data_IF_049945613590
#
_entry.id   IF_049945613590
#
_cell.length_a   1.000
_cell.length_b   1.000
_cell.length_c   1.000
_cell.angle_alpha   90.00
_cell.angle_beta   90.00
_cell.angle_gamma   90.00
#
_symmetry.space_group_name_H-M   'P 1'
#
loop_
_entity.id
_entity.type
_entity.pdbx_description
1 polymer ?
#
# COMPACT_ATOMS: atom_id res chain seq x y z
N UNK A 1 -10.94 13.34 15.13
CA UNK A 1 -11.62 12.70 15.44
C UNK A 1 -11.91 11.08 15.68
N UNK A 2 -12.62 10.25 15.89
CA UNK A 2 -13.15 8.61 15.20
C UNK A 2 -14.41 9.20 14.27
N UNK A 3 -14.93 10.07 14.09
CA UNK A 3 -16.02 10.06 12.91
C UNK A 3 -15.92 11.45 12.05
N UNK A 4 -14.79 11.67 11.64
CA UNK A 4 -14.32 12.46 10.87
C UNK A 4 -15.01 12.65 9.26
N UNK A 5 -15.42 13.49 8.69
CA UNK A 5 -16.59 13.14 7.08
C UNK A 5 -15.79 12.62 6.30
N UNK A 6 -14.13 13.32 5.84
CA UNK A 6 -13.51 13.85 4.84
C UNK A 6 -12.07 14.05 5.83
N UNK A 7 -10.78 13.89 5.36
CA UNK A 7 -9.78 15.30 5.73
C UNK A 7 -9.48 16.68 4.91
N UNK A 8 -9.30 17.68 6.34
CA UNK A 8 -9.79 19.02 6.17
C UNK A 8 -9.19 19.66 4.55
N UNK A 9 -8.37 19.13 4.06
CA UNK A 9 -7.75 19.46 2.30
C UNK A 9 -8.50 18.89 1.42
N UNK A 10 -9.33 18.19 1.77
CA UNK A 10 -10.33 17.59 0.95
C UNK A 10 -11.60 18.26 0.57
N UNK A 11 -11.58 18.46 -0.52
CA UNK A 11 -13.33 19.30 -0.83
C UNK A 11 -13.95 17.66 -1.61
N UNK A 12 -15.15 17.86 -0.51
CA UNK A 12 -16.40 16.30 -1.04
C UNK A 12 -16.78 16.80 -2.01
N UNK A 13 -17.11 17.83 -2.65
CA UNK A 13 -17.79 18.54 -3.49
C UNK A 13 -17.32 18.69 -5.22
N UNK A 14 -16.25 18.13 -5.16
CA UNK A 14 -15.15 18.28 -6.14
C UNK A 14 -15.83 17.58 -7.15
N UNK A 15 -15.50 17.94 -8.27
CA UNK A 15 -16.18 17.23 -9.55
C UNK A 15 -14.89 15.82 -9.91
N UNK A 16 -15.97 14.89 -9.79
CA UNK A 16 -15.02 13.28 -10.17
C UNK A 16 -15.05 13.02 -11.64
N UNK A 17 -13.93 12.83 -12.22
CA UNK A 17 -13.27 12.38 -13.44
C UNK A 17 -12.95 13.88 -14.22
N UNK A 18 -12.64 13.02 -15.51
CA UNK A 18 -11.56 13.75 -16.25
C UNK A 18 -10.64 13.01 -16.19
N UNK A 19 -9.31 13.62 -16.98
CA UNK A 19 -8.30 13.14 -17.34
C UNK A 19 -7.06 14.44 -16.44
N UNK A 20 -5.81 13.86 -15.58
CA UNK A 20 -4.95 14.46 -15.17
C UNK A 20 -3.78 13.80 -15.99
N UNK A 21 -3.09 14.57 -15.98
CA UNK A 21 -1.47 14.21 -16.90
C UNK A 21 -0.39 15.45 -16.06
N UNK A 22 0.62 14.56 -15.80
CA UNK A 22 1.51 15.52 -15.06
C UNK A 22 3.14 14.27 -15.46
N UNK A 23 4.15 15.15 -15.28
CA UNK A 23 5.17 14.69 -14.75
C UNK A 23 5.68 14.72 -13.16
N UNK A 24 5.52 13.83 -13.05
CA UNK A 24 6.16 13.83 -11.19
C UNK A 24 7.23 14.08 -11.22
N UNK A 25 7.38 14.67 -9.94
CA UNK A 25 8.62 15.43 -9.56
C UNK A 25 9.57 15.03 -8.77
N UNK A 26 8.64 13.78 -7.86
CA UNK A 26 9.56 12.86 -6.85
C UNK A 26 9.64 11.18 -7.21
N UNK A 27 10.50 10.48 -6.84
CA UNK A 27 10.57 9.13 -7.07
C UNK A 27 11.07 8.68 -5.66
N UNK A 28 9.90 7.47 -5.56
CA UNK A 28 10.60 6.09 -4.32
C UNK A 28 11.16 5.45 -4.79
N UNK A 29 11.91 4.46 -3.60
CA UNK A 29 13.00 3.27 -4.42
C UNK A 29 13.24 3.19 -5.83
N UNK A 30 12.86 2.66 -6.45
CA UNK A 30 13.78 2.46 -8.14
C UNK A 30 13.16 3.39 -9.14
N UNK A 31 11.75 3.90 -8.87
CA UNK A 31 11.39 4.93 -9.79
C UNK A 31 12.21 6.00 -10.45
N UNK A 32 11.87 6.40 -11.84
CA UNK A 32 12.58 6.59 -12.87
C UNK A 32 11.78 8.03 -13.73
N UNK A 33 12.33 8.86 -13.36
CA UNK A 33 12.16 10.31 -14.27
C UNK A 33 12.06 10.52 -15.72
N UNK A 34 13.16 9.38 -16.14
CA UNK A 34 13.33 9.20 -17.60
C UNK A 34 12.14 8.57 -18.20
N UNK A 35 12.46 7.39 -17.67
CA UNK A 35 11.90 5.99 -18.16
C UNK A 35 11.70 4.96 -17.74
N UNK A 36 11.01 4.15 -17.44
CA UNK A 36 10.06 3.09 -16.39
C UNK A 36 10.27 1.62 -17.60
N UNK A 37 11.02 0.15 -17.16
CA UNK A 37 11.00 -1.10 -17.93
C UNK A 37 10.41 -1.93 -16.28
N UNK A 38 9.72 -1.61 -15.58
CA UNK A 38 9.37 -2.55 -14.30
C UNK A 38 7.74 -1.64 -13.86
N UNK A 39 6.91 -2.28 -13.39
CA UNK A 39 5.47 -1.96 -12.78
C UNK A 39 6.06 -2.49 -11.27
N UNK A 40 7.46 -3.04 -11.10
CA UNK A 40 7.54 -3.53 -9.85
C UNK A 40 8.17 -2.13 -9.17
N UNK A 41 7.65 -1.10 -8.40
CA UNK A 41 8.07 -0.24 -7.90
C UNK A 41 8.70 -0.25 -6.39
N UNK A 42 8.90 -1.60 -5.59
CA UNK A 42 9.29 -1.74 -4.55
C UNK A 42 10.40 -2.75 -4.55
N UNK A 43 11.25 -3.15 -5.49
CA UNK A 43 12.38 -3.35 -5.35
C UNK A 43 13.70 -2.54 -5.78
N UNK A 44 14.74 -3.10 -5.94
CA UNK A 44 16.22 -2.17 -6.40
C UNK A 44 16.24 -3.02 -7.93
N UNK A 45 16.07 -3.90 -8.35
CA UNK A 45 15.86 -3.57 -10.05
C UNK A 45 14.86 -2.87 -10.74
N UNK A 46 15.47 -2.81 -11.91
CA UNK A 46 14.95 -1.92 -12.86
C UNK A 46 14.25 -0.27 -12.70
N UNK A 47 13.82 0.11 -13.58
CA UNK A 47 13.38 1.65 -13.20
C UNK A 47 11.46 1.28 -13.43
N UNK A 48 11.31 1.26 -11.96
CA UNK A 48 10.26 1.89 -11.70
C UNK A 48 9.29 2.60 -12.58
N UNK A 49 7.97 2.32 -12.85
CA UNK A 49 7.37 3.50 -13.12
C UNK A 49 6.19 3.84 -11.55
N UNK A 50 6.26 5.45 -11.84
CA UNK A 50 5.59 5.89 -11.04
C UNK A 50 4.65 6.00 -11.00
N UNK A 51 3.91 6.64 -9.65
CA UNK A 51 2.36 6.47 -9.41
C UNK A 51 1.93 4.92 -8.68
N UNK A 52 2.56 3.75 -8.72
CA UNK A 52 2.29 2.81 -8.68
C UNK A 52 1.57 2.18 -7.12
N UNK A 53 2.08 3.10 -6.42
CA UNK A 53 1.57 2.87 -5.12
C UNK A 53 -0.29 3.47 -5.14
N UNK A 54 -0.94 3.97 -6.35
CA UNK A 54 -2.16 4.28 -6.08
C UNK A 54 -3.09 3.00 -6.63
N UNK A 55 -2.07 1.61 -7.01
CA UNK A 55 -3.01 0.52 -7.34
C UNK A 55 -2.68 0.07 -6.52
N UNK A 56 -2.71 0.03 -5.22
CA UNK A 56 -2.36 -0.74 -3.49
C UNK A 56 -3.25 -0.16 -2.63
N UNK A 57 -4.08 -0.78 -1.57
CA UNK A 57 -4.57 -0.63 -1.02
C UNK A 57 -2.77 -0.98 0.51
N UNK A 58 -3.35 -0.18 1.44
CA UNK A 58 -2.37 -0.08 2.40
C UNK A 58 -3.54 -0.83 4.24
N UNK A 59 -2.10 -0.86 5.35
CA UNK A 59 -3.30 -1.17 6.45
C UNK A 59 -4.03 -0.13 6.41
N UNK A 60 -3.18 1.26 7.07
CA UNK A 60 -3.65 2.61 6.77
C UNK A 60 -3.54 3.69 5.57
N UNK A 61 -4.17 4.81 6.01
CA UNK A 61 -3.60 6.27 5.14
C UNK A 61 -2.67 6.91 5.78
N UNK A 62 -1.91 7.86 5.61
CA UNK A 62 -1.51 9.10 6.20
C UNK A 62 -2.22 9.98 5.26
N UNK A 63 -2.18 11.22 6.38
CA UNK A 63 -3.20 12.46 6.01
C UNK A 63 -2.06 13.42 6.14
N UNK A 64 -1.91 14.28 4.91
CA UNK A 64 -1.26 15.08 4.19
C UNK A 64 -0.26 16.02 4.66
N UNK A 65 -1.29 16.51 5.68
CA UNK A 65 -0.75 17.84 7.16
C UNK A 65 -0.79 17.02 8.00
N UNK A 66 -1.04 16.16 8.39
CA UNK A 66 -0.70 15.41 10.25
C UNK A 66 0.20 14.04 9.86
N UNK A 67 2.20 14.75 9.97
CA UNK A 67 2.98 13.61 9.68
C UNK A 67 2.73 12.67 10.66
N UNK A 68 2.37 12.54 11.81
CA UNK A 68 2.22 11.55 12.95
C UNK A 68 0.99 11.24 13.24
N UNK A 69 -0.02 11.26 12.44
CA UNK A 69 -1.01 10.78 11.97
C UNK A 69 -1.41 9.87 11.23
N UNK A 70 -2.09 8.50 11.03
CA UNK A 70 -2.63 7.61 10.16
C UNK A 70 -4.36 7.05 11.00
N UNK A 71 -4.79 6.63 9.73
CA UNK A 71 -6.56 6.74 9.73
C UNK A 71 -6.26 5.27 8.79
N UNK A 72 -7.26 4.61 9.36
CA UNK A 72 -7.68 3.13 9.28
C UNK A 72 -8.25 2.91 7.54
N UNK A 73 -7.55 2.25 6.57
CA UNK A 73 -7.96 2.02 5.03
C UNK A 73 -8.15 0.70 5.27
N UNK A 74 -7.17 -0.70 5.13
CA UNK A 74 -8.05 -1.84 5.01
C UNK A 74 -8.20 -2.13 6.10
N UNK A 75 -7.31 -1.83 7.49
CA UNK A 75 -7.77 -2.38 8.68
C UNK A 75 -8.97 -0.68 8.91
N UNK A 76 -9.71 -1.65 9.80
CA UNK A 76 -10.70 -0.74 10.26
C UNK A 76 -10.18 -0.17 11.42
N UNK A 77 -9.16 -1.02 12.53
CA UNK A 77 -8.56 -0.55 13.90
C UNK A 77 -7.67 -1.10 14.20
N UNK A 78 -6.79 -0.48 15.04
CA UNK A 78 -5.19 -1.37 15.35
C UNK A 78 -5.51 -1.31 17.56
N UNK A 79 -5.29 -2.36 17.41
CA UNK A 79 -5.10 -2.13 19.18
C UNK A 79 -3.40 -2.41 19.06
N UNK A 80 -3.28 -1.86 20.10
CA UNK A 80 -1.52 -1.76 20.34
C UNK A 80 -1.06 -2.19 21.75
N UNK A 81 -0.34 -2.88 22.10
CA UNK A 81 0.36 -3.08 23.85
C UNK A 81 1.01 -2.09 24.78
N UNK A 82 0.57 -2.66 25.62
CA UNK A 82 1.03 -1.38 26.34
C UNK A 82 2.70 -1.14 26.65
N UNK A 83 3.70 -2.07 26.07
CA UNK A 83 4.73 -2.06 26.06
C UNK A 83 5.61 -1.38 24.70
N UNK A 84 3.76 -0.89 23.58
CA UNK A 84 4.06 -0.70 22.27
C UNK A 84 5.18 -1.39 21.35
N UNK A 85 4.97 -3.07 21.51
CA UNK A 85 5.87 -3.79 20.85
C UNK A 85 4.84 -4.67 19.70
N UNK A 86 3.20 -4.64 20.06
CA UNK A 86 2.58 -5.60 19.27
C UNK A 86 1.40 -4.71 18.68
N UNK A 87 1.21 -4.53 17.35
CA UNK A 87 -0.02 -4.19 16.71
C UNK A 87 -1.04 -5.13 16.07
N UNK A 88 -2.12 -4.80 16.32
CA UNK A 88 -3.06 -5.93 15.95
C UNK A 88 -4.29 -5.32 14.98
N UNK A 89 -4.19 -5.29 14.06
CA UNK A 89 -4.71 -4.65 12.82
C UNK A 89 -6.34 -5.52 12.95
N UNK A 90 -7.32 -5.11 12.84
CA UNK A 90 -8.60 -5.79 12.22
C UNK A 90 -8.60 -5.36 11.32
N UNK A 91 -9.01 -5.97 10.16
CA UNK A 91 -9.25 -5.76 8.50
C UNK A 91 -10.69 -5.58 8.56
N UNK A 92 -11.11 -5.02 7.18
CA UNK A 92 -12.38 -4.48 6.94
C UNK A 92 -12.73 -5.88 6.23
N UNK A 93 -14.02 -6.00 6.53
CA UNK A 93 -14.81 -7.31 5.94
C UNK A 93 -15.00 -7.51 4.32
N UNK A 94 -14.99 -6.28 3.96
CA UNK A 94 -15.37 -5.77 2.47
C UNK A 94 -14.17 -5.50 1.70
N UNK A 95 -13.00 -5.98 2.26
CA UNK A 95 -12.04 -5.54 1.10
C UNK A 95 -11.32 -6.82 0.05
N UNK A 96 -11.61 -6.15 -0.93
CA UNK A 96 -11.07 -6.80 -2.13
C UNK A 96 -10.27 -6.20 -3.35
N UNK A 97 -9.43 -7.06 -3.94
CA UNK A 97 -8.54 -7.31 -5.03
C UNK A 97 -9.40 -6.35 -6.15
N UNK A 98 -8.77 -5.96 -7.33
CA UNK A 98 -9.25 -5.57 -8.32
C UNK A 98 -10.06 -6.63 -9.34
N UNK A 99 -10.01 -8.19 -8.93
CA UNK A 99 -10.37 -9.10 -9.57
C UNK A 99 -11.68 -9.33 -9.02
N UNK A 100 -11.82 -8.80 -7.62
CA UNK A 100 -12.99 -9.24 -6.96
C UNK A 100 -12.89 -10.49 -5.82
N UNK A 101 -11.32 -10.62 -5.82
CA UNK A 101 -11.07 -11.71 -4.76
C UNK A 101 -10.69 -11.22 -3.76
N UNK A 102 -11.09 -11.70 -2.29
CA UNK A 102 -10.82 -10.76 -0.52
C UNK A 102 -9.23 -10.88 -0.51
N UNK A 103 -9.16 -9.99 -0.20
CA UNK A 103 -8.03 -9.40 -0.02
C UNK A 103 -7.83 -9.80 1.80
N UNK A 104 -6.91 -10.50 2.35
CA UNK A 104 -7.04 -11.24 4.02
C UNK A 104 -5.64 -10.56 4.49
N UNK A 105 -5.75 -11.29 6.06
CA UNK A 105 -4.67 -11.06 6.74
C UNK A 105 -3.51 -11.99 5.95
N UNK A 106 -3.76 -12.93 5.44
CA UNK A 106 -2.48 -13.56 4.91
C UNK A 106 -1.37 -12.89 3.48
N UNK A 107 -2.33 -12.19 2.68
CA UNK A 107 -2.06 -11.34 1.86
C UNK A 107 -0.88 -10.10 2.50
N UNK A 108 -1.50 -9.93 3.60
CA UNK A 108 -0.75 -8.97 4.27
C UNK A 108 0.82 -9.37 5.07
N UNK A 109 0.24 -10.35 5.84
CA UNK A 109 1.41 -11.37 6.19
C UNK A 109 3.05 -11.35 5.14
N UNK A 110 2.28 -11.79 4.03
CA UNK A 110 3.03 -12.44 2.70
C UNK A 110 3.68 -10.94 2.37
N UNK A 111 2.66 -10.12 2.17
CA UNK A 111 3.57 -8.54 2.00
C UNK A 111 4.44 -8.01 2.60
N UNK A 112 4.37 -8.04 4.04
CA UNK A 112 5.65 -7.53 4.48
C UNK A 112 6.48 -8.36 4.65
N UNK A 113 6.66 -9.70 4.75
CA UNK A 113 7.39 -10.73 4.72
C UNK A 113 8.45 -10.43 3.71
N UNK A 114 7.58 -10.69 2.64
CA UNK A 114 8.30 -10.63 0.75
C UNK A 114 9.29 -9.12 0.96
N UNK A 115 8.35 -7.65 1.10
CA UNK A 115 8.92 -6.63 1.39
C UNK A 115 10.29 -6.57 2.23
N UNK A 116 9.92 -7.37 3.34
CA UNK A 116 11.31 -7.85 4.47
C UNK A 116 12.37 -8.17 3.63
N UNK A 117 12.27 -8.86 2.91
CA UNK A 117 13.13 -9.93 2.48
C UNK A 117 14.02 -9.81 1.32
N UNK A 118 13.11 -9.12 0.02
CA UNK A 118 13.04 -9.15 -0.94
C UNK A 118 12.73 -7.33 -1.96
N UNK A 119 12.47 -6.89 -0.84
CA UNK A 119 12.18 -5.07 -1.22
C UNK A 119 13.25 -4.71 -1.40
N UNK A 120 13.59 -3.43 -2.16
CA UNK A 120 14.26 -2.07 -1.94
C UNK A 120 14.87 -1.75 -0.84
N UNK A 121 16.40 -1.91 -0.66
CA UNK A 121 17.35 -2.02 0.04
C UNK A 121 16.76 -0.72 1.32
N UNK A 122 16.16 0.66 1.35
CA UNK A 122 15.32 1.22 1.84
C UNK A 122 14.52 0.65 2.46
N UNK A 123 13.50 0.16 2.22
CA UNK A 123 12.54 -0.53 2.65
C UNK A 123 12.56 -1.66 3.64
N UNK A 124 13.90 -2.90 3.18
CA UNK A 124 14.31 -3.56 4.36
C UNK A 124 15.24 -2.86 5.53
N UNK A 125 16.01 -1.98 5.15
CA UNK A 125 16.71 -1.44 6.32
C UNK A 125 15.98 -0.67 7.55
N UNK A 126 14.38 0.22 6.82
CA UNK A 126 13.34 0.58 7.91
C UNK A 126 12.86 -0.50 8.87
N UNK A 127 12.72 -1.71 7.88
CA UNK A 127 12.04 -2.76 8.36
C UNK A 127 12.65 -3.39 9.43
N UNK A 128 14.18 -3.19 9.74
CA UNK A 128 15.28 -4.02 10.41
C UNK A 128 15.00 -4.30 11.94
N UNK A 129 13.59 -3.37 12.47
CA UNK A 129 13.14 -3.71 14.02
C UNK A 129 11.78 -4.33 13.58
N UNK A 130 11.44 -4.11 12.47
CA UNK A 130 9.95 -5.30 12.53
C UNK A 130 10.48 -6.67 12.37
N UNK A 131 9.85 -7.32 13.42
CA UNK A 131 10.29 -8.93 13.76
C UNK A 131 9.52 -9.78 12.57
N UNK A 132 8.15 -9.20 12.44
CA UNK A 132 7.40 -10.17 11.42
C UNK A 132 6.08 -9.65 12.09
N UNK A 133 4.94 -10.62 11.19
CA UNK A 133 3.84 -10.58 11.23
C UNK A 133 2.97 -11.89 11.35
N UNK A 134 2.28 -12.40 11.82
CA UNK A 134 1.36 -13.50 11.34
C UNK A 134 -0.06 -12.94 11.65
N UNK A 135 -1.06 -13.79 11.21
CA UNK A 135 -2.38 -13.83 10.62
C UNK A 135 -3.26 -14.37 11.75
N UNK A 136 -3.97 -13.52 12.45
CA UNK A 136 -5.07 -14.24 13.11
C UNK A 136 -6.26 -14.28 12.60
N UNK A 137 -6.49 -15.27 12.14
CA UNK A 137 -7.65 -15.61 10.95
C UNK A 137 -7.25 -14.97 9.97
N UNK A 138 -8.75 -14.91 9.22
CA UNK A 138 -8.69 -14.26 7.30
C UNK A 138 -8.43 -12.20 7.44
N UNK A 139 -9.21 -11.93 9.05
CA UNK A 139 -9.74 -10.55 9.29
C UNK A 139 -8.62 -9.53 10.55
N UNK A 140 -7.55 -10.69 10.81
CA UNK A 140 -6.93 -9.58 11.95
C UNK A 140 -5.28 -10.31 11.28
N UNK A 141 -4.46 -9.18 12.24
CA UNK A 141 -2.53 -9.52 11.20
C UNK A 141 -2.31 -9.02 13.05
N UNK A 142 -1.04 -9.72 13.29
CA UNK A 142 -0.33 -9.38 14.13
C UNK A 142 0.80 -9.18 14.11
N UNK A 143 1.50 -7.74 14.37
CA UNK A 143 2.63 -7.16 13.75
C UNK A 143 3.38 -6.87 15.14
N UNK A 144 4.72 -7.99 15.32
CA UNK A 144 5.56 -7.63 15.78
C UNK A 144 6.91 -6.83 15.86
N UNK A 145 7.68 -5.72 16.70
CA UNK A 145 8.84 -5.07 16.72
C UNK A 145 9.84 -5.12 18.31
N UNK A 146 11.20 -5.07 17.68
CA UNK A 146 11.53 -5.30 19.50
C UNK A 146 12.33 -4.37 20.05
N UNK A 147 11.83 -3.28 19.57
CA UNK A 147 12.23 -2.12 20.68
C UNK A 147 11.22 -0.70 20.04
N UNK A 148 10.76 -0.41 20.91
CA UNK A 148 10.64 1.18 20.85
C UNK A 148 10.95 1.98 20.75
N UNK A 149 11.24 2.24 19.52
CA UNK A 149 12.38 3.05 19.30
C UNK A 149 11.81 4.86 18.50
N UNK A 150 10.30 4.78 18.94
CA UNK A 150 9.40 6.15 18.32
C UNK A 150 8.25 5.05 17.24
N UNK A 151 7.48 6.30 16.76
CA UNK A 151 6.10 5.65 15.50
C UNK A 151 6.88 5.18 14.22
N UNK A 152 7.55 5.97 14.34
CA UNK A 152 8.14 5.81 12.85
C UNK A 152 8.23 4.29 12.11
N UNK A 153 8.19 3.13 12.50
CA UNK A 153 8.45 2.06 11.99
C UNK A 153 7.49 1.20 11.65
N UNK A 154 6.37 1.66 12.87
CA UNK A 154 4.70 0.84 13.12
C UNK A 154 4.18 1.69 11.94
N UNK A 155 4.21 3.08 11.85
CA UNK A 155 3.71 3.91 10.65
C UNK A 155 4.35 3.46 8.90
N UNK A 156 5.43 3.35 9.28
CA UNK A 156 5.82 2.62 8.35
C UNK A 156 5.12 1.42 7.45
N UNK A 157 5.03 0.63 8.50
CA UNK A 157 4.69 -0.80 8.19
C UNK A 157 2.96 -0.52 7.80
N UNK A 158 2.54 0.23 8.21
CA UNK A 158 1.05 0.39 8.21
C UNK A 158 1.20 1.11 6.74
N UNK A 159 1.85 1.77 6.54
CA UNK A 159 1.98 2.41 5.31
C UNK A 159 2.41 1.54 4.18
N UNK A 160 2.89 0.36 3.68
CA UNK A 160 2.93 -0.64 3.25
C UNK A 160 2.15 -0.87 2.13
N UNK A 161 2.41 -1.54 0.99
CA UNK A 161 1.21 -1.94 -0.06
C UNK A 161 0.89 -3.22 0.04
N UNK A 162 -0.10 -3.87 0.13
CA UNK A 162 -0.66 -5.11 0.25
C UNK A 162 -0.58 -5.95 -1.45
N UNK A 163 -0.22 -6.94 -1.38
CA UNK A 163 0.19 -7.70 -2.81
C UNK A 163 -0.35 -8.80 -2.74
N UNK A 164 -1.20 -9.41 -3.50
CA UNK A 164 -2.14 -10.51 -3.64
C UNK A 164 -1.08 -11.84 -3.54
N UNK A 165 -0.98 -12.59 -2.20
CA UNK A 165 -0.17 -13.92 -2.29
C UNK A 165 -0.72 -14.78 -3.34
N UNK A 166 -1.70 -14.82 -3.61
CA UNK A 166 -2.42 -16.00 -5.03
C UNK A 166 -1.78 -15.28 -5.94
N UNK A 167 -1.61 -14.06 -6.48
CA UNK A 167 -1.27 -13.55 -8.09
C UNK A 167 0.10 -13.71 -7.50
N UNK A 168 0.93 -13.54 -6.90
CA UNK A 168 2.57 -14.06 -6.82
C UNK A 168 3.01 -15.51 -6.37
N UNK A 169 1.68 -16.56 -6.32
CA UNK A 169 2.33 -17.91 -6.32
C UNK A 169 2.93 -18.69 -7.31
N UNK A 170 2.81 -18.43 -8.46
CA UNK A 170 3.80 -18.94 -9.79
C UNK A 170 4.59 -17.75 -10.47
N UNK A 171 4.47 -16.60 -9.67
CA UNK A 171 5.63 -15.36 -10.20
C UNK A 171 6.74 -14.99 -9.13
N UNK A 172 7.85 -14.14 -9.70
CA UNK A 172 9.32 -13.90 -8.53
C UNK A 172 8.89 -12.65 -8.37
N UNK A 173 8.64 -12.21 -6.91
CA UNK A 173 8.38 -10.93 -6.59
C UNK A 173 9.32 -10.42 -7.10
N UNK A 174 10.75 -10.53 -7.16
CA UNK A 174 11.66 -9.03 -7.25
C UNK A 174 12.36 -9.21 -9.00
N UNK A 175 11.71 -9.22 -9.67
CA UNK A 175 11.51 -9.70 -11.33
C UNK A 175 11.18 -8.08 -11.69
N UNK A 176 12.10 -7.72 -12.53
CA UNK A 176 11.80 -6.47 -13.58
C UNK A 176 10.73 -6.69 -14.64
N UNK A 177 9.40 -6.48 -14.67
CA UNK A 177 8.29 -6.77 -15.35
C UNK A 177 7.39 -5.59 -15.71
N UNK A 178 6.87 -5.16 -16.79
CA UNK A 178 6.11 -4.73 -17.23
C UNK A 178 4.74 -5.28 -17.05
N UNK A 179 4.21 -6.42 -16.58
CA UNK A 179 3.23 -7.11 -15.98
C UNK A 179 2.51 -6.49 -14.95
N UNK A 180 1.07 -6.09 -15.66
CA UNK A 180 0.53 -5.50 -14.29
C UNK A 180 -0.59 -6.40 -13.28
N UNK A 181 0.26 -5.79 -11.86
CA UNK A 181 -0.09 -6.62 -10.70
C UNK A 181 -1.65 -6.45 -10.54
N UNK A 182 -2.04 -8.01 -9.52
CA UNK A 182 -3.09 -7.16 -9.08
C UNK A 182 -3.49 -6.39 -7.97
N UNK A 183 -3.87 -5.29 -8.00
CA UNK A 183 -3.99 -4.13 -7.07
C UNK A 183 -5.23 -4.44 -6.25
N UNK A 184 -5.48 -3.40 -5.35
CA UNK A 184 -6.29 -3.45 -4.61
C UNK A 184 -6.82 -1.90 -4.38
N UNK A 185 -5.88 -1.26 -4.70
CA UNK A 185 -6.37 0.77 -4.89
C UNK A 185 -7.52 0.73 -5.25
N UNK A 186 -7.60 2.54 -5.23
CA UNK A 186 -8.77 2.96 -5.53
C UNK A 186 -8.07 3.51 -6.77
N UNK A 187 -7.05 3.12 -7.45
CA UNK A 187 -6.91 3.20 -9.35
C UNK A 187 -6.10 1.77 -9.61
N UNK A 188 -6.34 1.31 -10.79
CA UNK A 188 -5.71 0.37 -11.48
C UNK A 188 -5.04 0.92 -12.74
N UNK A 189 -3.90 -0.28 -12.81
CA UNK A 189 -3.32 0.37 -14.09
C UNK A 189 -4.04 0.11 -15.35
N UNK A 190 -4.12 0.95 -16.28
CA UNK A 190 -4.80 1.03 -17.48
C UNK A 190 -4.21 1.10 -18.83
N UNK A 191 -3.97 1.79 -19.50
CA UNK A 191 -2.41 2.02 -20.52
C UNK A 191 -1.56 1.88 -20.16
N UNK A 192 -0.38 0.80 -20.71
CA UNK A 192 1.44 1.01 -20.17
C UNK A 192 2.01 1.38 -21.70
N UNK A 193 2.41 2.29 -22.29
CA UNK A 193 3.62 2.25 -23.35
C UNK A 193 4.89 2.71 -22.81
N UNK A 194 5.49 1.65 -22.81
CA UNK A 194 6.70 0.62 -22.01
C UNK A 194 7.54 1.91 -22.22
N UNK A 195 8.52 2.32 -20.99
CA UNK A 195 9.28 3.61 -20.91
C UNK A 195 8.69 5.72 -21.00
N UNK A 196 7.63 5.25 -21.15
CA UNK A 196 6.81 6.62 -21.75
C UNK A 196 5.81 7.35 -21.22
N UNK A 197 4.76 6.36 -20.77
CA UNK A 197 3.04 6.60 -20.51
C UNK A 197 2.69 5.39 -19.67
N UNK A 198 2.37 5.85 -18.50
CA UNK A 198 1.08 4.99 -17.84
C UNK A 198 0.05 5.60 -17.32
N UNK A 199 -0.81 5.09 -17.47
CA UNK A 199 -2.24 5.25 -17.54
C UNK A 199 -2.55 4.75 -16.37
N UNK A 200 -3.14 5.31 -15.24
CA UNK A 200 -4.41 4.22 -14.04
C UNK A 200 -5.52 5.14 -14.15
N UNK A 201 -6.75 4.17 -13.89
CA UNK A 201 -8.07 4.19 -14.23
C UNK A 201 -8.26 4.05 -12.96
N UNK A 202 -9.35 5.37 -12.46
CA UNK A 202 -9.82 4.98 -11.08
C UNK A 202 -10.90 3.88 -11.16
N UNK A 203 -10.96 2.80 -10.18
CA UNK A 203 -11.58 1.95 -9.65
C UNK A 203 -13.17 2.66 -9.24
N UNK A 204 -14.15 2.54 -9.97
CA UNK A 204 -15.92 2.90 -9.91
C UNK A 204 -16.03 2.10 -8.69
N UNK A 205 -16.05 1.19 -8.08
CA UNK A 205 -16.61 0.17 -7.65
C UNK A 205 -15.51 -0.36 -6.31
N UNK A 206 -14.70 0.81 -5.80
CA UNK A 206 -13.68 0.53 -4.88
C UNK A 206 -14.27 0.21 -3.74
N UNK A 207 -14.11 -0.83 -2.84
CA UNK A 207 -14.55 -1.11 -1.48
C UNK A 207 -14.22 -0.35 -0.67
N UNK A 208 -13.41 1.02 -1.23
CA UNK A 208 -12.91 2.08 -0.04
C UNK A 208 -13.51 3.34 -0.87
N UNK A 209 -14.70 3.48 -1.44
CA UNK A 209 -15.32 4.62 -1.87
C UNK A 209 -15.76 5.37 -0.76
N UNK A 210 -16.11 5.26 0.15
CA UNK A 210 -16.92 5.48 1.07
C UNK A 210 -15.73 6.33 2.59
N UNK A 211 -14.92 5.65 2.32
CA UNK A 211 -14.04 6.08 3.46
C UNK A 211 -13.71 7.28 3.77
N UNK A 212 -13.51 8.08 4.64
CA UNK A 212 -13.03 9.59 5.22
C UNK A 212 -11.54 9.64 4.40
N UNK A 213 -11.02 8.54 3.82
CA UNK A 213 -9.67 8.80 3.44
C UNK A 213 -9.24 8.53 1.95
N UNK A 214 -10.46 7.91 1.23
CA UNK A 214 -10.62 7.58 0.16
C UNK A 214 -10.24 9.33 -0.82
#
# INVERSE_FOLDING_TARGET
PADFPHFAYVNPNAPKGGVYSESVSSRGYNGSFLTFNSLNAYILKGEGALGMGLTFATLMARAGDEPDAMYGLAAKSVTITDDGLTYRFALRDNTTFHDGTPLTAHDVVWSLATLKEKGHPIITQLLRDFVGAEADGERAVIARFKAKRGRDVPLFVAGLPIFSKAYYANRTFDETTLDIPLGSGSYKVGRVDGGHVIEYARVKDWWGADLPVA
#
